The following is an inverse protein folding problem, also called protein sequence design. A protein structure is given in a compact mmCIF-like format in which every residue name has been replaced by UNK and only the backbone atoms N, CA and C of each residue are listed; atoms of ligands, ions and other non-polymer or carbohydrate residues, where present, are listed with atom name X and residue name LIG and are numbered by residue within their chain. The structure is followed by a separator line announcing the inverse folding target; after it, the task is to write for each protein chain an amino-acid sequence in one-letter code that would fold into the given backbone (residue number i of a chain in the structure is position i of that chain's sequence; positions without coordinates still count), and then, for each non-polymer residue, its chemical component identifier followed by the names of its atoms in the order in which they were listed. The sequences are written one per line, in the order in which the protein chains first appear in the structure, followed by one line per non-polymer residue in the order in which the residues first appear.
data_IF_281507028887
#
_entry.id   IF_281507028887
#
_cell.length_a   1.000
_cell.length_b   1.000
_cell.length_c   1.000
_cell.angle_alpha   90.00
_cell.angle_beta   90.00
_cell.angle_gamma   90.00
#
_symmetry.space_group_name_H-M   'P 1'
#
loop_
_entity.id
_entity.type
_entity.pdbx_description
1 polymer ?
#
# COMPACT_ATOMS: atom_id res chain seq x y z
N UNK A 1 -4.20 -22.08 -14.59
CA UNK A 1 -5.11 -22.64 -13.90
C UNK A 1 -4.93 -23.97 -13.25
N UNK A 2 -4.96 -24.09 -11.83
CA UNK A 2 -4.42 -25.51 -11.11
C UNK A 2 -6.23 -26.17 -11.67
N UNK A 3 -6.26 -27.76 -12.14
CA UNK A 3 -7.55 -28.26 -12.34
C UNK A 3 -7.12 -29.06 -11.21
N UNK A 4 -8.51 -29.13 -10.48
CA UNK A 4 -8.45 -29.53 -8.92
C UNK A 4 -10.02 -30.69 -8.86
N UNK A 5 -10.33 -31.21 -9.67
CA UNK A 5 -11.67 -31.39 -9.71
C UNK A 5 -11.89 -31.87 -8.39
N UNK A 6 -12.65 -32.28 -7.83
CA UNK A 6 -13.60 -32.57 -6.77
C UNK A 6 -12.78 -32.15 -4.97
N UNK A 7 -11.82 -31.55 -5.29
CA UNK A 7 -11.18 -30.83 -4.23
C UNK A 7 -12.25 -29.75 -3.37
N UNK A 8 -12.63 -29.84 -2.50
CA UNK A 8 -13.21 -28.28 -1.81
C UNK A 8 -12.42 -27.01 -1.70
N UNK A 9 -12.47 -26.44 -1.77
CA UNK A 9 -11.68 -25.33 -1.93
C UNK A 9 -12.62 -23.81 -1.38
N UNK A 10 -11.81 -23.42 0.00
CA UNK A 10 -12.64 -22.14 0.47
C UNK A 10 -11.43 -21.12 0.75
N UNK A 11 -12.07 -19.67 0.72
CA UNK A 11 -11.27 -18.64 0.66
C UNK A 11 -11.17 -18.63 2.55
N UNK A 12 -9.74 -18.36 2.78
CA UNK A 12 -9.72 -18.14 3.89
C UNK A 12 -8.95 -16.33 4.61
N UNK A 13 -9.13 -15.74 4.48
CA UNK A 13 -9.13 -14.33 4.59
C UNK A 13 -7.59 -14.51 5.50
N UNK A 14 -6.70 -13.19 5.13
CA UNK A 14 -5.69 -12.78 6.75
C UNK A 14 -6.02 -12.72 7.53
N UNK A 15 -5.63 -12.68 8.96
CA UNK A 15 -6.25 -12.25 10.05
C UNK A 15 -6.26 -10.40 9.56
N UNK A 16 -6.84 -10.01 10.29
CA UNK A 16 -6.42 -8.33 10.93
C UNK A 16 -6.84 -8.13 12.61
N UNK A 17 -5.49 -8.34 13.25
CA UNK A 17 -5.52 -7.51 14.26
C UNK A 17 -6.33 -5.96 14.53
N UNK A 18 -7.13 -5.58 16.00
CA UNK A 18 -7.30 -4.60 15.96
C UNK A 18 -6.04 -3.61 16.35
N UNK A 19 -5.96 -2.41 15.27
CA UNK A 19 -4.74 -1.55 16.15
C UNK A 19 -4.51 -1.07 17.28
N UNK A 20 -3.24 -1.04 17.80
CA UNK A 20 -3.13 -0.30 18.83
C UNK A 20 -3.31 1.17 19.15
N UNK A 21 -3.55 1.76 17.85
CA UNK A 21 -3.23 3.18 18.02
C UNK A 21 -4.81 4.28 17.32
N UNK A 22 -4.97 5.16 18.01
CA UNK A 22 -6.12 5.61 16.99
C UNK A 22 -6.15 6.26 15.67
N UNK A 23 -7.27 5.84 14.91
CA UNK A 23 -7.08 6.55 13.53
C UNK A 23 -6.64 7.54 13.32
N UNK A 24 -5.85 8.11 12.36
CA UNK A 24 -5.46 9.85 12.08
C UNK A 24 -6.35 10.22 11.80
N UNK A 25 -6.33 11.63 12.56
CA UNK A 25 -7.15 12.66 12.25
C UNK A 25 -7.35 13.21 10.62
N UNK A 26 -6.98 12.96 10.00
CA UNK A 26 -6.91 12.99 8.62
C UNK A 26 -6.56 14.28 7.72
N UNK A 27 -6.00 15.38 8.74
CA UNK A 27 -5.80 16.50 8.18
C UNK A 27 -4.23 16.95 7.53
N UNK A 28 -3.62 16.12 7.88
CA UNK A 28 -2.29 16.13 7.45
C UNK A 28 -1.94 16.00 5.71
N UNK A 29 -1.25 16.63 5.25
CA UNK A 29 -1.38 16.36 4.01
C UNK A 29 -0.20 15.48 2.94
N UNK A 30 -0.28 14.11 3.49
CA UNK A 30 0.27 13.44 3.71
C UNK A 30 -0.35 12.24 3.07
N UNK A 31 0.69 11.64 1.62
CA UNK A 31 0.25 10.31 1.17
C UNK A 31 1.27 9.16 2.14
N UNK A 32 0.95 7.75 2.48
CA UNK A 32 2.11 7.17 3.00
C UNK A 32 1.74 5.76 2.37
N UNK A 33 3.26 4.91 2.11
CA UNK A 33 3.16 3.83 1.38
C UNK A 33 4.05 3.18 2.07
N UNK A 34 3.47 1.62 2.68
CA UNK A 34 4.75 1.14 3.66
C UNK A 34 4.65 -0.28 3.02
N UNK A 35 5.82 -1.03 2.72
CA UNK A 35 6.01 -2.26 2.61
C UNK A 35 7.62 -2.35 1.64
N UNK A 36 8.11 -3.88 2.15
CA UNK A 36 8.95 -3.59 0.74
C UNK A 36 9.86 -3.17 -0.61
N UNK A 37 10.66 -2.45 -0.52
CA UNK A 37 11.39 -1.89 -1.83
C UNK A 37 11.67 -2.63 -2.60
N UNK A 38 10.73 -3.57 -3.58
CA UNK A 38 10.46 -4.90 -4.42
C UNK A 38 10.15 -4.39 -5.61
N UNK A 39 10.76 -4.94 -6.61
CA UNK A 39 10.06 -5.29 -8.08
C UNK A 39 8.42 -4.79 -8.50
N UNK A 40 7.73 -6.43 -7.69
CA UNK A 40 6.58 -6.09 -7.38
C UNK A 40 5.82 -5.12 -6.80
N UNK A 41 6.19 -4.57 -6.20
CA UNK A 41 5.17 -3.35 -5.30
C UNK A 41 5.23 -2.09 -5.69
N UNK A 42 6.07 -2.10 -7.01
CA UNK A 42 6.01 -0.85 -8.23
C UNK A 42 6.18 0.47 -7.44
N UNK A 43 6.97 0.86 -6.91
CA UNK A 43 6.90 2.32 -6.08
C UNK A 43 7.14 3.44 -7.15
N UNK A 44 8.11 2.86 -8.04
CA UNK A 44 8.49 3.62 -9.34
C UNK A 44 7.08 4.49 -9.86
N UNK A 45 6.10 3.33 -10.03
CA UNK A 45 4.69 3.85 -11.01
C UNK A 45 4.00 4.68 -9.63
N UNK A 46 4.18 4.75 -8.28
CA UNK A 46 3.12 5.52 -7.33
C UNK A 46 4.39 7.13 -7.33
N UNK A 47 5.45 6.79 -7.42
CA UNK A 47 5.91 8.19 -7.77
C UNK A 47 6.05 9.12 -8.71
N UNK A 48 5.36 8.38 -9.86
CA UNK A 48 5.58 9.06 -11.01
C UNK A 48 4.02 9.57 -11.04
N UNK A 49 3.02 8.66 -10.40
CA UNK A 49 1.82 9.19 -10.31
C UNK A 49 1.60 10.71 -9.53
N UNK A 50 2.25 10.50 -8.26
CA UNK A 50 2.31 11.56 -7.12
C UNK A 50 2.99 12.64 -8.33
N UNK A 51 3.53 12.68 -8.61
CA UNK A 51 4.08 13.97 -9.29
C UNK A 51 3.22 14.77 -9.94
N UNK A 52 1.94 14.45 -10.22
CA UNK A 52 0.96 14.49 -11.10
C UNK A 52 0.36 15.11 -9.68
N UNK A 53 0.11 14.73 -8.77
CA UNK A 53 -0.44 15.19 -7.52
C UNK A 53 0.12 16.17 -6.96
N UNK A 54 1.55 16.51 -6.75
CA UNK A 54 2.79 17.83 -6.42
C UNK A 54 2.19 18.63 -7.11
N UNK A 55 1.62 18.46 -8.43
CA UNK A 55 1.96 19.53 -9.68
C UNK A 55 1.03 20.57 -9.13
N UNK A 56 -0.68 19.70 -8.92
CA UNK A 56 -1.58 20.31 -8.32
C UNK A 56 -1.99 20.55 -6.91
N UNK A 57 -1.07 20.06 -6.23
CA UNK A 57 -1.20 20.59 -4.75
C UNK A 57 0.69 20.64 -4.41
N UNK A 58 0.91 21.35 -4.21
CA UNK A 58 2.43 21.66 -3.96
C UNK A 58 3.21 21.27 -2.66
N UNK A 59 1.71 21.90 -1.53
CA UNK A 59 2.00 21.13 -0.06
C UNK A 59 1.87 19.93 0.48
N UNK A 60 1.73 19.05 -0.91
CA UNK A 60 1.43 17.47 -0.16
C UNK A 60 2.88 16.44 -0.48
N UNK A 61 2.83 16.19 0.36
CA UNK A 61 4.02 15.11 0.58
C UNK A 61 4.01 13.24 0.19
N UNK A 62 4.30 12.99 0.08
CA UNK A 62 4.57 11.47 -0.19
C UNK A 62 5.83 10.92 1.02
N UNK A 63 5.33 10.10 1.59
CA UNK A 63 6.18 8.98 2.27
C UNK A 63 6.47 7.63 1.97
N UNK A 64 7.40 7.04 1.82
CA UNK A 64 7.37 5.54 1.97
C UNK A 64 8.54 5.25 2.80
N UNK A 65 7.90 3.78 3.48
CA UNK A 65 8.73 3.62 4.65
C UNK A 65 8.37 1.66 4.07
N UNK A 66 10.04 1.41 4.07
CA UNK A 66 10.26 0.28 3.92
C UNK A 66 11.82 -0.05 3.42
N UNK A 67 12.55 -1.27 3.67
CA UNK A 67 14.02 -1.72 3.32
C UNK A 67 13.76 -2.22 2.24
N UNK A 68 14.81 -2.72 1.53
CA UNK A 68 14.91 -3.45 0.31
C UNK A 68 15.63 -4.63 0.66
N UNK A 69 15.84 -5.64 -0.28
CA UNK A 69 17.23 -6.53 -0.02
C UNK A 69 18.01 -6.24 -1.33
#
# INVERSE_FOLDING_TARGET
RLKLPGVRIEAIPNAVPEPSCPPADGDLKWVVAAGRLHRVKRYDHLVRAFAQVSAARPDWRLRIYGGGD
#
